data_IF_596213408822
#
_entry.id   IF_596213408822
#
_cell.length_a   1.000
_cell.length_b   1.000
_cell.length_c   1.000
_cell.angle_alpha   90.00
_cell.angle_beta   90.00
_cell.angle_gamma   90.00
#
_symmetry.space_group_name_H-M   'P 1'
#
loop_
_entity.id
_entity.type
_entity.pdbx_description
1 polymer ?
#
# COMPACT_ATOMS: atom_id res chain seq x y z
N UNK A 1 30.81 11.31 3.81
CA UNK A 1 30.68 10.84 1.98
C UNK A 1 28.95 10.99 1.87
N UNK A 2 29.05 12.02 1.37
CA UNK A 2 27.40 12.25 1.17
C UNK A 2 26.74 11.84 -0.05
N UNK A 3 25.88 11.05 0.53
CA UNK A 3 25.11 9.68 -0.36
C UNK A 3 24.82 10.80 -2.11
N UNK A 4 25.01 10.76 -3.02
CA UNK A 4 24.50 11.03 -4.38
C UNK A 4 22.68 10.76 -3.69
N UNK A 5 22.66 12.09 -3.56
CA UNK A 5 20.56 12.34 -3.55
C UNK A 5 20.05 11.81 -4.92
N UNK A 6 19.32 10.67 -4.98
CA UNK A 6 19.12 10.22 -5.86
C UNK A 6 17.75 11.48 -6.86
N UNK A 7 18.08 11.55 -7.99
CA UNK A 7 17.12 12.69 -8.64
C UNK A 7 15.74 11.56 -8.68
N UNK A 8 15.30 11.35 -8.14
CA UNK A 8 13.55 10.39 -8.18
C UNK A 8 12.81 11.06 -9.32
N UNK A 9 13.22 12.04 -9.87
CA UNK A 9 12.38 12.91 -10.82
C UNK A 9 12.58 12.53 -12.35
N UNK A 10 12.48 11.40 -12.87
CA UNK A 10 12.77 11.11 -14.44
C UNK A 10 11.48 10.44 -14.43
N UNK A 11 10.11 11.36 -15.40
CA UNK A 11 8.77 10.42 -15.88
C UNK A 11 8.95 9.08 -16.51
N UNK A 12 10.49 9.17 -16.96
CA UNK A 12 10.90 8.28 -18.31
C UNK A 12 11.38 6.98 -17.68
N UNK A 13 11.72 6.59 -16.56
CA UNK A 13 12.11 5.72 -15.37
C UNK A 13 12.52 5.38 -13.84
N UNK A 14 11.89 4.27 -13.61
CA UNK A 14 12.18 4.13 -12.21
C UNK A 14 12.50 3.00 -11.70
N UNK A 15 13.09 2.61 -10.49
CA UNK A 15 13.39 1.60 -9.90
C UNK A 15 12.48 0.55 -9.77
N UNK A 16 11.87 -1.18 -10.52
CA UNK A 16 11.58 -1.81 -10.79
C UNK A 16 11.79 -2.61 -9.68
N UNK A 17 10.95 -3.34 -9.06
CA UNK A 17 11.40 -4.54 -8.90
C UNK A 17 10.96 -6.34 -9.39
N UNK A 18 9.54 -5.80 -9.65
CA UNK A 18 9.15 -6.83 -10.46
C UNK A 18 7.91 -6.12 -10.89
N UNK A 19 7.49 -6.75 -12.66
CA UNK A 19 6.03 -6.62 -12.84
C UNK A 19 5.39 -8.12 -13.04
N UNK A 20 4.09 -8.02 -12.59
CA UNK A 20 4.00 -9.69 -12.51
C UNK A 20 2.09 -9.73 -12.34
N UNK A 21 1.87 -11.05 -12.03
CA UNK A 21 -0.08 -11.16 -12.33
C UNK A 21 -0.34 -12.02 -11.22
N UNK A 22 -1.11 -11.43 -10.44
CA UNK A 22 -1.57 -12.11 -9.15
C UNK A 22 -2.86 -12.00 -8.74
N UNK A 23 -3.36 -12.44 -7.64
CA UNK A 23 -4.53 -12.30 -6.97
C UNK A 23 -4.17 -11.14 -5.89
N UNK A 24 -4.62 -10.04 -5.85
CA UNK A 24 -4.81 -9.36 -4.76
C UNK A 24 -4.98 -9.99 -3.30
N UNK A 25 -4.22 -9.73 -2.28
CA UNK A 25 -4.06 -10.87 -1.33
C UNK A 25 -4.24 -10.19 -0.12
N UNK A 26 -4.85 -8.91 -0.37
CA UNK A 26 -4.87 -7.86 1.08
C UNK A 26 -6.49 -6.73 0.92
N UNK A 27 -6.42 -6.57 2.48
CA UNK A 27 -7.70 -5.25 2.08
C UNK A 27 -8.74 -5.75 1.63
N UNK A 28 -9.82 -4.82 0.80
CA UNK A 28 -10.60 -4.58 0.65
C UNK A 28 -11.26 -5.26 -0.60
N UNK A 29 -10.17 -5.56 -1.68
CA UNK A 29 -10.14 -6.24 -2.80
C UNK A 29 -9.71 -7.51 -3.19
N UNK A 30 -9.34 -8.25 -1.76
CA UNK A 30 -8.94 -9.69 -1.78
C UNK A 30 -9.54 -10.33 -2.90
N UNK A 31 -8.90 -11.12 -3.86
CA UNK A 31 -9.16 -11.96 -4.89
C UNK A 31 -9.34 -11.58 -5.97
N UNK A 32 -9.20 -10.43 -6.15
CA UNK A 32 -9.29 -9.45 -7.19
C UNK A 32 -7.79 -9.36 -8.34
N UNK A 33 -7.94 -10.21 -9.60
CA UNK A 33 -6.68 -10.44 -10.22
C UNK A 33 -6.12 -8.91 -10.91
N UNK A 34 -5.07 -8.57 -10.11
CA UNK A 34 -4.17 -7.75 -10.80
C UNK A 34 -3.01 -7.51 -11.46
N UNK A 35 -2.23 -6.73 -12.07
CA UNK A 35 -1.01 -6.54 -12.78
C UNK A 35 -0.46 -5.70 -11.44
N UNK A 36 0.75 -6.22 -10.76
CA UNK A 36 1.50 -6.11 -9.70
C UNK A 36 2.27 -5.13 -10.71
N UNK A 37 2.78 -3.66 -10.31
CA UNK A 37 4.23 -2.93 -10.30
C UNK A 37 5.06 -2.56 -9.16
N UNK A 38 5.68 -3.54 -8.86
CA UNK A 38 6.67 -3.10 -7.70
C UNK A 38 7.82 -2.57 -7.87
N UNK A 39 7.57 -1.34 -6.97
CA UNK A 39 8.89 0.13 -7.28
C UNK A 39 9.64 -0.45 -6.05
N UNK A 40 10.79 -0.25 -6.44
CA UNK A 40 12.03 -0.37 -4.92
C UNK A 40 11.79 1.35 -4.11
N UNK A 41 12.47 1.02 -3.16
CA UNK A 41 12.84 1.98 -2.10
C UNK A 41 11.64 2.26 -0.95
N UNK A 42 11.60 2.29 0.14
CA UNK A 42 11.06 2.69 0.95
C UNK A 42 11.39 3.77 2.11
N UNK A 43 10.53 4.24 2.73
CA UNK A 43 11.01 5.91 3.36
C UNK A 43 10.47 5.33 4.98
N UNK A 44 10.16 4.06 5.42
CA UNK A 44 10.12 3.38 6.45
C UNK A 44 10.48 1.90 6.09
N UNK A 45 11.01 1.71 7.80
CA UNK A 45 11.33 0.06 7.95
C UNK A 45 10.46 -1.04 9.03
N UNK A 46 9.39 -1.61 8.39
CA UNK A 46 8.57 -1.87 9.35
C UNK A 46 9.35 -3.39 9.76
N UNK A 47 8.97 -3.90 10.60
CA UNK A 47 9.23 -5.09 11.32
C UNK A 47 8.61 -6.26 10.75
N UNK A 48 7.61 -6.33 10.67
CA UNK A 48 6.52 -7.27 9.62
C UNK A 48 6.62 -6.96 8.23
N UNK A 49 7.60 -6.45 7.81
CA UNK A 49 8.06 -6.22 6.15
C UNK A 49 7.93 -7.53 5.28
N UNK A 50 6.79 -8.04 4.31
CA UNK A 50 7.04 -9.33 4.03
C UNK A 50 7.98 -8.63 2.34
N UNK A 51 8.18 -7.86 2.07
CA UNK A 51 9.28 -7.73 1.27
C UNK A 51 10.40 -6.93 1.43
N UNK A 52 11.69 -7.24 2.29
CA UNK A 52 12.36 -6.68 3.07
C UNK A 52 13.16 -6.45 1.82
N UNK A 53 13.32 -7.06 0.51
CA UNK A 53 14.65 -6.52 -0.65
C UNK A 53 13.91 -5.54 -1.27
N UNK A 54 12.42 -4.66 -1.17
CA UNK A 54 12.14 -3.57 -1.54
C UNK A 54 12.46 -2.04 -0.82
N UNK A 55 12.66 -2.30 0.55
CA UNK A 55 13.26 -1.30 1.57
C UNK A 55 14.35 -0.42 1.09
N UNK A 56 15.31 -0.96 0.33
CA UNK A 56 16.64 -0.16 0.05
C UNK A 56 16.16 0.91 -0.66
N UNK A 57 16.71 2.25 -0.87
CA UNK A 57 16.41 3.23 -2.02
C UNK A 57 17.09 2.57 -3.17
N UNK A 58 18.13 1.74 -3.55
CA UNK A 58 18.88 1.27 -4.60
C UNK A 58 18.14 -0.33 -4.80
N UNK A 59 17.23 -0.20 -4.37
CA UNK A 59 16.34 -1.64 -4.59
C UNK A 59 15.71 -1.88 -6.11
N UNK A 60 15.76 -2.67 -7.06
CA UNK A 60 15.27 -3.31 -8.17
C UNK A 60 15.93 -2.04 -9.29
N UNK A 61 15.41 -2.91 -10.25
CA UNK A 61 16.81 -2.51 -11.53
C UNK A 61 15.88 -1.20 -12.06
N UNK A 62 16.76 0.16 -12.64
CA UNK A 62 16.23 0.85 -13.31
C UNK A 62 15.81 0.34 -14.67
N UNK A 63 14.27 0.84 -14.87
CA UNK A 63 13.57 0.81 -16.02
C UNK A 63 12.93 1.25 -16.64
N UNK A 64 12.59 1.70 -18.11
CA UNK A 64 11.99 2.68 -18.31
C UNK A 64 10.20 2.37 -18.59
N UNK A 65 9.66 3.30 -18.60
CA UNK A 65 8.45 3.33 -18.91
C UNK A 65 7.77 2.61 -19.61
N UNK A 66 8.34 2.57 -20.80
CA UNK A 66 8.49 1.18 -22.40
C UNK A 66 8.41 0.26 -21.68
N UNK A 67 9.46 -0.44 -21.19
CA UNK A 67 10.12 -1.69 -20.64
C UNK A 67 8.47 -2.02 -19.81
N UNK A 68 7.83 -1.25 -18.50
CA UNK A 68 7.02 -1.40 -18.14
C UNK A 68 5.60 -1.30 -18.87
N UNK A 69 5.45 -0.51 -19.57
CA UNK A 69 4.51 -0.86 -20.62
C UNK A 69 3.76 -2.30 -21.35
N UNK A 70 5.20 -2.53 -22.05
CA UNK A 70 5.29 -4.07 -22.47
C UNK A 70 4.95 -5.49 -21.76
N UNK A 71 5.72 -5.20 -20.43
CA UNK A 71 5.35 -5.99 -19.49
C UNK A 71 3.93 -5.95 -19.05
N UNK A 72 3.26 -5.44 -18.99
CA UNK A 72 1.82 -5.04 -18.81
C UNK A 72 0.92 -5.35 -20.02
N UNK A 73 1.11 -5.37 -21.39
CA UNK A 73 1.36 -5.77 -22.43
C UNK A 73 0.92 -7.23 -22.51
N UNK A 74 2.03 -7.16 -21.82
CA UNK A 74 2.17 -8.96 -22.39
C UNK A 74 1.38 -10.08 -21.35
N UNK A 75 1.79 -9.48 -19.93
CA UNK A 75 0.55 -10.17 -19.18
C UNK A 75 -0.90 -9.96 -19.21
N UNK A 76 -1.19 -8.96 -20.07
CA UNK A 76 -2.77 -8.60 -20.60
C UNK A 76 -3.25 -10.03 -21.44
N UNK A 77 -2.12 -9.96 -22.46
CA UNK A 77 -2.43 -11.02 -23.40
C UNK A 77 -2.87 -12.90 -22.91
N UNK A 78 -2.10 -13.17 -21.46
CA UNK A 78 -2.13 -13.86 -21.04
C UNK A 78 -3.51 -14.30 -20.26
N UNK A 79 -3.75 -13.29 -19.69
CA UNK A 79 -5.31 -13.05 -18.95
C UNK A 79 -5.48 -11.99 -18.64
N UNK A 80 -7.03 -11.94 -18.77
CA UNK A 80 -7.67 -10.32 -18.47
C UNK A 80 -7.54 -10.17 -16.97
N UNK A 81 -7.12 -8.36 -17.22
CA UNK A 81 -6.83 -7.80 -15.60
C UNK A 81 -7.86 -6.64 -15.76
N UNK A 82 -8.33 -5.71 -14.67
CA UNK A 82 -9.02 -4.73 -14.91
C UNK A 82 -8.66 -3.83 -13.92
N UNK A 83 -7.14 -3.59 -13.10
CA UNK A 83 -6.36 -2.82 -12.80
C UNK A 83 -5.01 -3.04 -12.59
N UNK A 84 -3.74 -2.15 -12.03
CA UNK A 84 -2.87 -2.12 -11.74
C UNK A 84 -2.65 -1.89 -10.69
N UNK A 85 -1.93 -2.45 -9.55
CA UNK A 85 -1.80 -2.38 -8.38
C UNK A 85 -0.27 -1.80 -8.24
N UNK A 86 -0.05 -0.37 -7.90
CA UNK A 86 1.18 0.50 -7.82
C UNK A 86 1.74 0.50 -6.38
N UNK A 87 2.69 -0.69 -6.39
CA UNK A 87 3.01 -1.24 -4.63
C UNK A 87 4.72 -1.40 -4.54
N UNK A 88 5.30 -1.78 -4.11
CA UNK A 88 6.75 -2.14 -3.37
C UNK A 88 6.85 -1.62 -2.56
N UNK A 89 8.26 -1.00 -2.22
CA UNK A 89 8.69 -0.18 -0.41
C UNK A 89 7.49 0.38 -0.41
N UNK A 90 8.11 1.94 -1.18
CA UNK A 90 6.77 2.81 -0.99
C UNK A 90 6.59 3.58 -2.41
N UNK A 91 5.63 3.24 -3.33
CA UNK A 91 4.91 3.29 -4.49
C UNK A 91 5.18 5.36 -4.42
N UNK A 92 4.92 5.77 -4.08
CA UNK A 92 4.75 7.57 -3.77
C UNK A 92 6.11 8.15 -3.71
N UNK A 93 7.62 7.62 -3.35
CA UNK A 93 8.49 7.94 -4.10
C UNK A 93 9.22 8.11 -5.16
N UNK A 94 7.82 7.32 -6.04
CA UNK A 94 8.02 7.69 -7.78
C UNK A 94 6.78 8.16 -8.29
N UNK A 95 6.68 9.61 -7.65
CA UNK A 95 5.45 10.06 -8.43
C UNK A 95 5.62 10.61 -9.92
N UNK A 96 6.48 11.22 -10.22
CA UNK A 96 7.24 11.78 -11.66
C UNK A 96 6.78 10.61 -12.37
N UNK A 97 7.23 9.68 -12.29
CA UNK A 97 7.41 8.50 -13.30
C UNK A 97 5.82 7.69 -13.00
N UNK A 98 5.13 7.49 -12.29
CA UNK A 98 3.90 7.14 -11.49
C UNK A 98 2.45 7.49 -12.75
N UNK A 99 2.56 9.01 -12.54
CA UNK A 99 1.71 10.03 -13.07
C UNK A 99 1.13 9.43 -14.61
N UNK A 100 2.37 9.92 -15.77
CA UNK A 100 2.24 8.95 -16.84
C UNK A 100 1.78 7.86 -17.28
N UNK A 101 2.02 7.11 -16.02
CA UNK A 101 1.99 5.46 -16.27
C UNK A 101 0.85 5.53 -15.48
N UNK A 102 -0.15 6.18 -15.10
CA UNK A 102 -1.63 5.50 -14.19
C UNK A 102 -2.16 5.99 -15.68
N UNK A 103 -2.09 7.44 -16.27
CA UNK A 103 -2.56 8.11 -17.14
C UNK A 103 -2.95 7.52 -18.17
N UNK A 104 -1.78 6.47 -19.00
CA UNK A 104 -1.55 5.40 -20.12
C UNK A 104 -2.24 3.98 -19.23
N UNK A 105 -2.65 3.96 -18.01
CA UNK A 105 -3.07 2.68 -17.93
C UNK A 105 -4.65 2.90 -18.03
N UNK A 106 -5.33 3.88 -17.79
CA UNK A 106 -6.75 4.53 -17.80
C UNK A 106 -7.20 4.49 -19.04
N UNK A 107 -5.85 5.02 -19.92
CA UNK A 107 -6.60 5.40 -21.56
C UNK A 107 -6.32 4.20 -22.10
N UNK A 108 -6.43 3.15 -21.32
CA UNK A 108 -6.33 1.49 -21.91
C UNK A 108 -7.83 0.60 -21.49
N UNK A 109 -8.36 1.71 -20.33
CA UNK A 109 -9.27 1.12 -19.53
C UNK A 109 -9.19 0.29 -18.00
N UNK A 110 -7.53 0.29 -17.91
CA UNK A 110 -7.37 -0.33 -16.92
C UNK A 110 -7.52 0.52 -15.33
N UNK A 111 -8.06 0.30 -14.31
CA UNK A 111 -8.06 1.02 -13.02
C UNK A 111 -6.27 0.92 -12.54
N UNK A 112 -6.34 2.05 -11.91
CA UNK A 112 -5.39 2.19 -10.90
C UNK A 112 -5.41 2.09 -9.48
N UNK A 113 -4.78 0.81 -8.67
CA UNK A 113 -4.95 0.46 -7.41
C UNK A 113 -3.55 0.96 -7.21
N UNK A 114 -3.36 1.98 -5.98
CA UNK A 114 -2.25 2.47 -4.95
C UNK A 114 -2.18 2.02 -3.43
N UNK A 115 -1.53 0.79 -3.38
CA UNK A 115 -0.75 0.61 -2.54
C UNK A 115 0.12 1.63 -2.08
N UNK A 116 0.08 2.29 -0.45
CA UNK A 116 0.79 2.84 0.13
C UNK A 116 1.25 3.26 1.79
N UNK A 117 1.89 3.08 2.36
CA UNK A 117 2.49 3.68 3.50
C UNK A 117 1.74 4.48 4.46
N UNK A 118 1.16 5.53 3.06
CA UNK A 118 0.17 6.89 3.91
C UNK A 118 0.96 7.90 4.46
N UNK A 119 2.10 7.79 4.35
CA UNK A 119 3.26 9.11 4.79
C UNK A 119 3.67 10.59 3.60
N UNK A 120 3.52 10.16 2.57
CA UNK A 120 3.51 11.16 1.67
C UNK A 120 2.17 12.19 0.98
N UNK A 121 1.53 12.58 1.95
CA UNK A 121 0.48 13.76 1.11
C UNK A 121 0.91 14.58 -0.06
N UNK A 122 1.81 14.62 -0.43
CA UNK A 122 2.11 15.68 -1.17
C UNK A 122 2.58 14.98 -2.28
N UNK A 123 2.54 13.70 -2.68
CA UNK A 123 2.75 12.74 -3.48
C UNK A 123 1.32 12.59 -4.22
N UNK A 124 0.51 12.24 -2.90
CA UNK A 124 -0.49 11.58 -3.35
C UNK A 124 -1.42 12.41 -3.48
N UNK A 125 -1.22 14.06 -3.66
CA UNK A 125 -2.16 15.26 -4.12
C UNK A 125 -2.21 15.13 -5.71
N UNK A 126 -0.71 14.95 -6.27
CA UNK A 126 0.10 14.74 -7.53
C UNK A 126 -1.09 13.52 -8.12
N UNK A 127 -1.04 12.37 -7.75
CA UNK A 127 -1.59 11.28 -7.93
C UNK A 127 -3.28 10.90 -7.84
N UNK A 128 -3.71 11.88 -6.89
CA UNK A 128 -5.18 11.17 -6.15
C UNK A 128 -6.28 11.48 -7.49
N UNK A 129 -6.23 12.59 -8.86
CA UNK A 129 -7.27 12.03 -9.83
C UNK A 129 -7.06 10.75 -10.85
N UNK A 130 -5.80 10.32 -10.19
CA UNK A 130 -5.72 9.23 -11.62
C UNK A 130 -5.99 7.63 -10.12
N UNK A 131 -6.11 8.03 -9.45
CA UNK A 131 -6.42 6.89 -8.43
C UNK A 131 -7.90 6.62 -8.15
N UNK A 132 -8.14 5.01 -8.82
CA UNK A 132 -9.32 4.50 -8.80
C UNK A 132 -9.33 3.63 -7.42
N UNK A 133 -8.49 3.11 -6.52
CA UNK A 133 -8.52 2.86 -5.78
C UNK A 133 -7.27 3.19 -4.72
N UNK A 134 -7.02 3.47 -3.06
CA UNK A 134 -5.84 3.98 -3.01
C UNK A 134 -6.10 2.70 -1.51
N UNK A 135 -5.73 1.90 -1.34
CA UNK A 135 -5.34 0.93 -0.18
C UNK A 135 -3.99 2.04 0.94
N UNK A 136 -4.70 2.96 1.84
CA UNK A 136 -3.62 3.22 2.74
C UNK A 136 -3.22 2.80 3.78
N UNK A 137 -1.66 2.05 4.22
CA UNK A 137 -1.91 1.16 5.17
C UNK A 137 -1.14 2.54 6.00
N UNK A 138 -1.98 2.83 7.29
CA UNK A 138 -1.45 3.81 8.51
C UNK A 138 -0.52 2.53 9.23
N UNK A 139 1.03 2.97 9.45
CA UNK A 139 1.61 2.44 10.12
C UNK A 139 2.02 3.04 11.75
N UNK A 140 1.86 1.87 12.64
CA UNK A 140 2.00 1.92 14.11
C UNK A 140 3.58 2.38 14.03
N UNK A 141 3.49 2.66 15.14
CA UNK A 141 4.73 3.68 16.33
C UNK A 141 5.53 2.06 15.92
N UNK A 142 4.79 1.02 16.94
CA UNK A 142 5.13 -0.18 17.71
C UNK A 142 5.77 -1.04 16.19
N UNK A 143 5.63 -1.12 14.92
CA UNK A 143 6.08 -1.37 14.11
C UNK A 143 7.11 -0.97 13.54
N UNK A 144 7.24 0.42 13.43
CA UNK A 144 8.14 1.18 12.73
C UNK A 144 9.17 1.98 13.44
N UNK A 145 8.97 2.42 14.84
CA UNK A 145 9.45 3.13 15.71
C UNK A 145 9.26 4.70 15.65
N UNK A 146 8.67 5.35 14.45
CA UNK A 146 8.23 6.39 14.20
C UNK A 146 6.83 6.63 14.05
N UNK A 147 6.45 8.05 14.66
CA UNK A 147 5.15 8.40 14.56
C UNK A 147 4.72 9.13 13.63
N UNK A 148 3.31 8.71 12.38
CA UNK A 148 3.28 9.38 11.48
C UNK A 148 2.16 10.06 11.37
N UNK A 149 1.31 9.97 12.52
CA UNK A 149 0.09 10.31 12.69
C UNK A 149 -0.28 11.40 12.23
N UNK A 150 0.40 12.29 11.92
CA UNK A 150 0.11 13.43 11.37
C UNK A 150 0.11 13.79 9.71
N UNK A 151 1.34 13.09 9.12
CA UNK A 151 0.90 12.68 8.02
C UNK A 151 -0.14 11.67 7.30
N UNK A 152 -0.49 10.93 8.27
CA UNK A 152 -1.75 9.81 7.94
C UNK A 152 -2.75 10.41 8.00
N UNK A 153 -3.02 11.87 9.44
CA UNK A 153 -4.41 12.56 8.86
C UNK A 153 -4.08 13.22 7.28
N UNK A 154 -2.77 14.11 7.41
CA UNK A 154 -3.07 15.09 5.86
C UNK A 154 -3.69 14.41 4.62
N UNK A 155 -2.83 13.15 4.64
CA UNK A 155 -3.09 11.75 3.52
C UNK A 155 -4.43 11.25 3.66
N UNK A 156 -4.96 10.96 4.45
CA UNK A 156 -6.43 10.99 4.83
C UNK A 156 -7.72 11.91 4.39
N UNK A 157 -7.50 13.03 4.79
CA UNK A 157 -8.02 14.47 4.16
C UNK A 157 -7.82 14.91 2.82
N UNK A 158 -6.82 13.85 2.26
CA UNK A 158 -6.92 14.57 0.45
C UNK A 158 -6.99 13.25 -0.32
N UNK A 159 -7.37 12.07 0.41
CA UNK A 159 -7.23 10.78 -0.35
C UNK A 159 -8.56 10.89 -1.56
N UNK A 160 -8.93 10.04 -2.58
CA UNK A 160 -10.36 9.61 -3.44
C UNK A 160 -10.90 9.37 -2.84
N UNK A 161 -11.94 9.08 -2.89
CA UNK A 161 -13.26 8.45 -2.63
C UNK A 161 -13.37 6.55 -2.84
N UNK A 162 -12.25 6.70 -3.47
CA UNK A 162 -11.95 4.84 -3.60
C UNK A 162 -11.33 4.17 -2.73
N UNK A 163 -10.86 5.26 -1.59
CA UNK A 163 -9.93 5.12 -0.67
C UNK A 163 -10.50 4.04 0.50
N UNK A 164 -9.67 3.18 1.03
CA UNK A 164 -9.98 1.94 2.36
C UNK A 164 -8.51 2.45 3.22
N UNK A 165 -8.97 2.48 4.67
CA UNK A 165 -7.48 2.53 5.36
C UNK A 165 -7.67 0.89 5.73
N UNK A 166 -5.75 0.56 5.90
CA UNK A 166 -5.92 -0.71 6.25
C UNK A 166 -4.72 -0.53 7.52
N UNK A 167 -4.82 -1.41 8.46
CA UNK A 167 -4.24 -1.37 9.78
C UNK A 167 -3.18 -2.97 9.82
N UNK A 168 -1.80 -2.41 9.73
CA UNK A 168 -1.58 -4.62 10.15
C UNK A 168 -0.71 -4.12 11.60
N UNK A 169 -1.76 -5.21 12.60
CA UNK A 169 -1.45 -5.61 13.92
C UNK A 169 -0.67 -6.68 14.29
N UNK A 170 -0.16 -6.43 15.52
CA UNK A 170 1.10 -7.32 15.69
C UNK A 170 0.71 -7.51 16.99
N UNK A 171 1.87 -8.62 18.03
CA UNK A 171 1.66 -8.86 18.83
C UNK A 171 2.19 -7.41 20.09
N UNK A 172 2.44 -6.34 19.34
CA UNK A 172 3.05 -5.27 20.02
C UNK A 172 2.60 -3.96 19.94
N UNK A 173 1.42 -4.04 18.74
CA UNK A 173 0.80 -2.91 18.67
C UNK A 173 -0.56 -2.61 20.20
N UNK A 174 -0.51 -1.61 20.21
CA UNK A 174 -0.94 -1.17 21.81
C UNK A 174 -1.60 -0.47 21.50
N UNK A 175 -2.79 0.13 23.09
CA UNK A 175 -3.77 0.32 23.13
C UNK A 175 -3.95 2.06 22.96
N UNK A 176 -2.88 2.74 23.00
CA UNK A 176 -2.79 3.99 23.01
C UNK A 176 -3.07 4.10 21.48
N UNK A 177 -1.85 3.44 20.45
CA UNK A 177 -1.72 3.65 19.10
C UNK A 177 -3.19 3.41 18.43
N UNK A 178 -3.95 1.59 19.08
CA UNK A 178 -5.75 1.52 18.38
C UNK A 178 -6.56 3.02 18.81
N UNK A 179 -6.29 3.56 19.99
CA UNK A 179 -6.91 4.77 20.15
C UNK A 179 -6.48 5.62 19.21
N UNK A 180 -5.42 6.24 18.85
CA UNK A 180 -5.31 7.13 17.97
C UNK A 180 -5.34 6.92 16.20
N UNK A 181 -5.40 5.62 15.88
CA UNK A 181 -6.39 4.71 14.78
C UNK A 181 -7.45 5.49 14.97
N UNK A 182 -8.27 5.17 16.00
CA UNK A 182 -9.78 5.22 15.79
C UNK A 182 -10.07 6.66 15.94
N UNK A 183 -9.24 7.38 16.76
CA UNK A 183 -9.33 8.87 16.61
C UNK A 183 -9.13 9.79 15.00
N UNK A 184 -7.98 9.21 14.22
CA UNK A 184 -8.32 9.14 12.81
C UNK A 184 -9.16 9.11 11.92
N UNK A 185 -9.72 7.79 12.34
CA UNK A 185 -10.69 7.26 11.50
C UNK A 185 -12.18 8.38 12.11
N UNK A 186 -12.31 8.29 12.71
CA UNK A 186 -13.61 9.41 13.18
C UNK A 186 -13.86 10.38 12.78
N UNK A 187 -12.45 11.31 11.68
CA UNK A 187 -12.31 12.10 10.44
C UNK A 187 -13.21 11.65 9.52
N UNK A 188 -13.00 10.26 8.93
CA UNK A 188 -13.49 9.60 7.94
C UNK A 188 -14.28 8.48 8.13
N UNK A 189 -15.78 8.88 8.76
CA UNK A 189 -16.23 7.79 9.02
C UNK A 189 -16.60 6.99 8.15
N UNK A 190 -16.95 7.35 6.76
CA UNK A 190 -17.39 6.26 5.68
C UNK A 190 -16.35 5.62 4.73
N UNK A 191 -14.80 6.08 4.76
CA UNK A 191 -13.64 5.19 4.77
C UNK A 191 -13.76 3.66 5.62
N UNK A 192 -13.80 2.81 4.87
CA UNK A 192 -13.51 1.43 5.14
C UNK A 192 -12.05 1.28 5.77
N UNK A 193 -12.49 0.25 7.48
CA UNK A 193 -11.50 0.17 7.74
C UNK A 193 -10.44 -1.26 7.69
N UNK A 194 -9.47 -2.06 7.34
CA UNK A 194 -9.26 -3.56 7.19
C UNK A 194 -8.31 -3.13 8.17
N UNK A 195 -8.80 -4.42 9.31
CA UNK A 195 -7.63 -5.07 10.30
C UNK A 195 -6.99 -6.12 10.02
N UNK A 196 -5.56 -6.61 9.68
CA UNK A 196 -5.35 -6.79 8.97
C UNK A 196 -4.20 -7.87 10.09
N UNK A 197 -4.19 -8.88 10.93
CA UNK A 197 -3.14 -9.13 11.76
C UNK A 197 -2.00 -9.68 10.56
N UNK A 198 -1.00 -9.56 11.26
CA UNK A 198 0.49 -9.59 10.99
C UNK A 198 -0.01 -11.16 10.39
N UNK A 199 1.52 -11.75 9.40
CA UNK A 199 1.40 -12.94 9.09
C UNK A 199 2.84 -13.17 10.13
N UNK A 200 2.86 -14.67 10.60
CA UNK A 200 3.78 -15.05 11.38
C UNK A 200 5.30 -15.15 10.27
N UNK A 201 6.55 -15.40 10.62
CA UNK A 201 7.53 -16.23 9.86
C UNK A 201 8.15 -14.18 9.44
N UNK A 202 7.44 -13.33 9.36
CA UNK A 202 7.93 -12.04 8.58
C UNK A 202 8.79 -11.06 10.15
N UNK A 203 8.94 -11.42 10.57
CA UNK A 203 9.90 -10.29 11.49
C UNK A 203 8.97 -10.14 12.83
N UNK A 204 7.50 -10.36 13.32
CA UNK A 204 6.40 -9.92 14.19
C UNK A 204 5.78 -10.78 14.14
N UNK A 205 5.19 -10.98 15.38
CA UNK A 205 4.13 -12.29 15.56
C UNK A 205 3.12 -11.64 15.31
N UNK A 206 1.81 -12.01 14.45
CA UNK A 206 0.49 -11.47 14.95
C UNK A 206 -0.22 -11.20 16.25
N UNK A 207 -0.80 -10.00 16.01
CA UNK A 207 -2.16 -9.92 17.41
C UNK A 207 -3.08 -10.93 17.84
N UNK A 208 -3.08 -11.59 19.02
CA UNK A 208 -3.79 -12.24 19.42
C UNK A 208 -5.37 -12.48 18.65
N UNK A 209 -6.42 -13.41 18.25
CA UNK A 209 -7.81 -13.23 18.34
C UNK A 209 -8.27 -12.83 19.10
N UNK A 210 -8.37 -12.85 20.13
CA UNK A 210 -9.32 -12.01 20.86
C UNK A 210 -9.21 -10.60 20.91
N UNK A 211 -7.65 -10.26 20.95
CA UNK A 211 -7.73 -9.16 20.81
C UNK A 211 -7.67 -8.34 19.79
N UNK A 212 -7.67 -8.97 18.55
CA UNK A 212 -8.02 -8.37 17.18
C UNK A 212 -9.72 -8.13 17.28
N UNK A 213 -10.88 -9.15 17.79
CA UNK A 213 -11.65 -8.99 18.07
C UNK A 213 -12.28 -7.73 18.96
N UNK A 214 -11.32 -7.35 19.95
CA UNK A 214 -11.55 -6.58 20.84
C UNK A 214 -11.83 -4.68 20.17
N UNK A 215 -10.76 -5.26 19.46
CA UNK A 215 -10.28 -4.04 18.41
C UNK A 215 -10.98 -3.78 17.51
N UNK A 216 -11.75 -4.78 16.92
CA UNK A 216 -12.46 -4.38 15.62
C UNK A 216 -13.87 -4.11 16.22
N UNK A 217 -14.56 -5.01 17.60
CA UNK A 217 -16.01 -4.50 18.03
C UNK A 217 -15.70 -2.67 18.23
N UNK A 218 -14.73 -2.56 19.15
CA UNK A 218 -14.50 -0.73 19.34
C UNK A 218 -14.40 0.03 18.18
N UNK A 219 -13.71 -0.26 16.99
CA UNK A 219 -14.20 0.30 15.70
C UNK A 219 -15.79 0.22 14.97
N UNK A 220 -16.23 -0.83 15.32
CA UNK A 220 -17.83 -0.65 15.00
C UNK A 220 -18.52 0.09 15.52
N UNK A 221 -17.97 0.46 16.56
CA UNK A 221 -19.19 1.95 17.49
C UNK A 221 -18.85 2.99 16.82
N UNK A 222 -17.91 3.37 16.18
CA UNK A 222 -18.03 4.45 15.66
C UNK A 222 -17.65 4.30 13.48
N UNK A 223 -17.82 3.62 13.23
CA UNK A 223 -17.48 2.84 11.32
C UNK A 223 -18.38 1.92 10.89
N UNK A 224 -18.74 2.44 10.06
CA UNK A 224 -19.79 1.49 8.99
C UNK A 224 -19.04 0.44 8.49
N UNK A 225 -18.41 0.41 8.04
CA UNK A 225 -17.42 -0.93 7.26
C UNK A 225 -15.90 -0.85 8.13
N UNK A 226 -16.17 -2.03 9.07
CA UNK A 226 -14.90 -2.96 9.27
C UNK A 226 -14.86 -4.32 8.89
N UNK A 227 -13.58 -4.24 8.57
CA UNK A 227 -13.27 -5.66 7.89
C UNK A 227 -12.26 -5.88 9.13
N UNK A 228 -11.75 -7.86 9.47
CA UNK A 228 -10.44 -8.19 9.64
C UNK A 228 -10.33 -9.40 8.33
N UNK A 229 -9.03 -8.97 7.76
CA UNK A 229 -9.00 -9.49 6.51
C UNK A 229 -6.97 -10.32 6.76
N UNK A 230 -7.18 -11.69 6.43
CA UNK A 230 -5.59 -12.15 6.74
C UNK A 230 -5.00 -11.82 5.26
N UNK A 231 -3.70 -11.94 5.45
CA UNK A 231 -2.33 -12.27 3.89
C UNK A 231 -3.04 -13.01 3.45
N UNK A 232 -3.99 -12.92 2.64
CA UNK A 232 -4.50 -14.57 1.62
C UNK A 232 -3.09 -14.89 0.45
N UNK A 233 -2.65 -14.13 0.36
CA UNK A 233 -1.54 -14.33 -0.90
C UNK A 233 -0.51 -15.55 -0.25
N UNK A 234 -0.03 -15.28 0.96
CA UNK A 234 0.58 -16.16 1.88
C UNK A 234 0.07 -17.68 2.40
N UNK A 235 -1.10 -17.34 2.68
CA UNK A 235 -2.05 -18.83 3.09
C UNK A 235 -2.12 -19.50 1.37
N UNK A 236 -2.23 -18.77 0.40
CA UNK A 236 -2.40 -19.74 -0.38
C UNK A 236 -1.06 -20.01 -1.55
N UNK A 237 0.02 -19.21 -0.91
CA UNK A 237 0.83 -19.37 -1.33
C UNK A 237 1.15 -19.07 -2.75
N UNK A 238 0.38 -17.79 -3.35
CA UNK A 238 0.30 -16.66 -4.66
C UNK A 238 1.37 -15.69 -4.18
N UNK A 239 1.49 -15.17 -5.12
CA UNK A 239 2.81 -14.09 -5.26
C UNK A 239 1.68 -12.71 -4.99
#
# INVERSE_FOLDING_TARGET
MNAPALKLSDASRARVVEVFSSLQGEGAYVGERQIFVRLGGCNLHCDYCDEPDTIAIPSGTVRSAEHVKKAIVFLQTQRPHRSISWTGGEPLLHPVFMKPMMEWARARGLKNYLETNGTLPNALRALAPLCDVVAMDVKLPSATGREMWSAHREFLAGAPRGTFVKVVLTARSTEAEWRRVLALMRAAPRVPLVLQPATPGFGADAISPARCLSFEARARRVLRDVRVVPQWHHLWQVR
#
